data_IF_950751568502
#
_entry.id   IF_950751568502
#
_cell.length_a   1.000
_cell.length_b   1.000
_cell.length_c   1.000
_cell.angle_alpha   90.00
_cell.angle_beta   90.00
_cell.angle_gamma   90.00
#
_symmetry.space_group_name_H-M   'P 1'
#
loop_
_entity.id
_entity.type
_entity.pdbx_description
1 polymer ?
#
# COMPACT_ATOMS: atom_id res chain seq x y z
N UNK A 1 -32.74 -24.25 -5.80
CA UNK A 1 -31.90 -23.99 -4.76
C UNK A 1 -31.74 -22.19 -5.23
N UNK A 2 -31.89 -21.75 -3.68
CA UNK A 2 -31.90 -20.44 -3.49
C UNK A 2 -30.40 -19.79 -3.89
N UNK A 3 -29.58 -19.34 -4.77
CA UNK A 3 -28.28 -19.09 -4.96
C UNK A 3 -27.85 -18.38 -3.07
N UNK A 4 -27.06 -19.20 -2.24
CA UNK A 4 -26.38 -18.70 -1.17
C UNK A 4 -25.91 -17.20 -1.76
N UNK A 5 -26.10 -15.80 -1.61
CA UNK A 5 -24.74 -14.91 -1.94
C UNK A 5 -24.08 -14.53 -0.13
N UNK A 6 -23.02 -15.60 -0.53
CA UNK A 6 -22.29 -15.68 0.39
C UNK A 6 -21.87 -14.60 0.72
N UNK A 7 -21.47 -13.70 1.51
CA UNK A 7 -21.20 -12.32 2.42
C UNK A 7 -19.54 -12.85 2.19
N UNK A 8 -18.54 -11.44 1.51
CA UNK A 8 -17.55 -11.83 1.26
C UNK A 8 -16.70 -11.52 2.54
N UNK A 9 -15.89 -12.62 2.38
CA UNK A 9 -14.93 -12.87 4.06
C UNK A 9 -13.72 -12.01 3.89
N UNK A 10 -13.31 -11.69 5.16
CA UNK A 10 -12.09 -10.31 4.82
C UNK A 10 -11.06 -11.11 4.39
N UNK A 11 -9.97 -10.54 3.37
CA UNK A 11 -9.03 -10.59 3.19
C UNK A 11 -7.91 -10.42 3.51
N UNK A 12 -6.42 -10.75 3.91
CA UNK A 12 -5.80 -10.20 4.40
C UNK A 12 -4.49 -9.51 3.69
N UNK A 13 -4.27 -8.22 3.55
CA UNK A 13 -3.07 -7.82 2.26
C UNK A 13 -2.20 -7.52 3.61
N UNK A 14 -0.51 -7.12 2.50
CA UNK A 14 0.61 -6.67 3.03
C UNK A 14 0.60 -5.13 2.24
N UNK A 15 0.93 -3.75 3.27
CA UNK A 15 1.32 -2.90 2.76
C UNK A 15 3.19 -2.57 3.60
N UNK A 16 3.86 -2.43 2.20
CA UNK A 16 5.24 -2.15 2.64
C UNK A 16 5.69 -0.89 2.72
N UNK A 17 5.99 -0.08 4.05
CA UNK A 17 6.78 0.99 3.30
C UNK A 17 7.94 0.91 3.08
N UNK A 18 8.39 1.35 2.05
CA UNK A 18 9.72 1.21 1.47
C UNK A 18 10.38 2.63 1.59
N UNK A 19 11.36 2.77 2.26
CA UNK A 19 11.65 3.98 2.77
C UNK A 19 13.19 4.20 1.88
N UNK A 20 13.67 5.34 1.52
CA UNK A 20 14.77 6.10 0.82
C UNK A 20 15.79 6.53 1.94
N UNK A 21 16.57 6.85 1.84
CA UNK A 21 17.74 7.53 2.89
C UNK A 21 17.60 9.43 2.98
N UNK A 22 16.34 10.08 2.55
CA UNK A 22 15.66 10.99 2.82
C UNK A 22 14.01 11.12 3.44
N UNK A 23 13.91 9.71 4.04
CA UNK A 23 12.71 9.27 4.83
C UNK A 23 11.13 9.51 3.91
N UNK A 24 11.24 9.29 2.24
CA UNK A 24 10.15 8.93 1.05
C UNK A 24 9.94 8.08 0.93
N UNK A 25 8.56 7.91 1.10
CA UNK A 25 8.17 6.41 0.63
C UNK A 25 7.85 6.29 -0.72
N UNK A 26 8.03 4.76 -0.76
CA UNK A 26 8.18 4.40 -2.52
C UNK A 26 6.10 3.93 -2.82
N UNK A 27 5.66 5.18 -3.52
CA UNK A 27 4.30 4.74 -4.27
C UNK A 27 4.25 4.30 -5.59
N UNK A 28 3.75 3.31 -6.00
CA UNK A 28 3.35 3.18 -7.33
C UNK A 28 1.22 3.19 -7.57
N UNK A 29 1.82 3.82 -8.92
CA UNK A 29 0.26 4.44 -9.71
C UNK A 29 -0.28 2.99 -10.33
N UNK A 30 -1.42 2.84 -9.58
CA UNK A 30 -2.16 1.27 -10.14
C UNK A 30 -2.76 1.05 -11.24
N UNK A 31 -2.59 0.18 -12.03
CA UNK A 31 -3.40 -0.19 -13.20
C UNK A 31 -4.38 -1.37 -12.96
N UNK A 32 -5.56 -1.29 -13.58
CA UNK A 32 -6.05 -2.35 -13.80
C UNK A 32 -7.76 -2.24 -12.80
N UNK A 33 -8.47 -2.91 -12.74
CA UNK A 33 -10.09 -2.81 -12.38
C UNK A 33 -10.08 -2.28 -10.59
N UNK A 34 -9.33 -2.49 -9.64
CA UNK A 34 -9.23 -2.12 -8.25
C UNK A 34 -8.27 -1.26 -8.32
N UNK A 35 -9.19 0.09 -7.88
CA UNK A 35 -7.82 1.30 -7.39
C UNK A 35 -7.53 2.21 -9.03
N UNK A 36 -7.98 1.83 -10.09
CA UNK A 36 -7.03 2.11 -11.44
C UNK A 36 -6.78 3.45 -10.83
N UNK A 37 -5.69 4.13 -11.28
CA UNK A 37 -4.98 5.47 -11.17
C UNK A 37 -5.17 5.92 -9.64
N UNK A 38 -5.04 5.20 -9.17
CA UNK A 38 -4.59 5.56 -7.27
C UNK A 38 -3.19 4.77 -6.84
N UNK A 39 -2.95 5.88 -5.87
CA UNK A 39 -1.20 5.45 -5.70
C UNK A 39 -1.48 4.75 -4.17
N UNK A 40 -0.63 3.65 -4.28
CA UNK A 40 -0.38 2.50 -3.18
C UNK A 40 1.15 2.19 -2.84
N UNK A 41 1.22 1.26 -2.17
CA UNK A 41 2.49 0.89 -1.72
C UNK A 41 2.84 -0.26 -2.21
N UNK A 42 4.25 -0.70 -2.66
CA UNK A 42 4.12 -2.24 -2.76
C UNK A 42 3.87 -2.96 -1.90
N UNK A 43 2.59 -4.41 -2.13
CA UNK A 43 2.36 -5.05 -1.75
C UNK A 43 1.56 -6.26 -2.37
N UNK A 44 0.48 -6.93 -1.84
CA UNK A 44 -0.06 -8.01 -2.29
C UNK A 44 -1.09 -8.42 -0.98
N UNK A 45 -2.07 -9.87 -1.32
CA UNK A 45 -2.04 -10.82 -0.49
C UNK A 45 -1.33 -11.43 0.29
N UNK A 46 -1.34 -11.91 1.15
CA UNK A 46 -0.56 -12.57 2.20
C UNK A 46 -1.17 -14.52 1.64
N UNK A 47 0.05 -14.86 1.19
CA UNK A 47 -0.01 -15.99 0.91
C UNK A 47 0.36 -17.10 2.41
N UNK A 48 -0.78 -18.50 1.89
CA UNK A 48 -0.92 -19.89 2.95
C UNK A 48 0.60 -20.07 3.05
N UNK A 49 0.59 -19.63 4.55
CA UNK A 49 1.93 -20.16 5.50
C UNK A 49 3.05 -18.89 5.02
N UNK A 50 3.17 -18.27 4.47
CA UNK A 50 3.75 -17.04 4.91
C UNK A 50 3.83 -16.15 6.00
N UNK A 51 4.95 -15.93 6.18
CA UNK A 51 4.58 -14.14 7.37
C UNK A 51 4.77 -12.96 6.80
N UNK A 52 4.36 -11.99 7.24
CA UNK A 52 4.03 -10.76 7.31
C UNK A 52 5.55 -10.21 6.41
N UNK A 53 6.58 -10.78 6.40
CA UNK A 53 7.74 -10.23 6.33
C UNK A 53 8.12 -10.65 4.96
N UNK A 54 7.84 -12.41 4.85
CA UNK A 54 8.07 -12.93 3.90
C UNK A 54 7.24 -12.33 2.65
N UNK A 55 6.06 -11.77 3.04
CA UNK A 55 5.27 -11.68 2.17
C UNK A 55 5.51 -10.32 1.63
N UNK A 56 5.83 -9.18 2.30
CA UNK A 56 6.56 -7.90 2.08
C UNK A 56 7.70 -8.25 1.18
N UNK A 57 9.03 -8.61 1.99
CA UNK A 57 9.92 -9.07 0.39
C UNK A 57 9.86 -9.93 -0.60
N UNK A 58 8.77 -10.27 -0.95
CA UNK A 58 8.33 -11.20 -2.04
C UNK A 58 7.83 -10.27 -2.96
N UNK A 59 6.98 -8.73 -2.64
CA UNK A 59 5.99 -7.81 -3.24
C UNK A 59 6.74 -7.30 -3.67
N UNK A 60 7.67 -6.65 -2.79
CA UNK A 60 8.54 -5.34 -2.93
C UNK A 60 9.11 -5.86 -4.09
N UNK A 61 9.89 -6.97 -4.20
CA UNK A 61 10.84 -7.41 -4.97
C UNK A 61 10.09 -8.18 -6.73
N UNK A 62 8.86 -8.29 -6.52
CA UNK A 62 8.13 -8.45 -7.23
C UNK A 62 7.98 -7.69 -8.55
N UNK A 63 7.35 -6.72 -7.78
CA UNK A 63 6.87 -5.60 -8.19
C UNK A 63 7.65 -4.70 -8.27
N UNK A 64 9.15 -4.10 -7.69
CA UNK A 64 9.89 -2.94 -7.48
C UNK A 64 11.26 -3.25 -8.27
N UNK A 65 11.65 -4.72 -8.13
CA UNK A 65 13.21 -5.16 -7.77
C UNK A 65 13.70 -4.84 -7.09
N UNK A 66 13.05 -4.20 -6.11
CA UNK A 66 13.94 -3.68 -4.85
C UNK A 66 14.20 -4.83 -3.79
N UNK A 67 15.39 -5.21 -2.84
CA UNK A 67 15.19 -5.84 -1.75
C UNK A 67 15.00 -5.38 -0.85
N UNK A 68 14.36 -5.49 0.46
CA UNK A 68 13.88 -4.95 1.72
C UNK A 68 14.71 -6.43 2.90
N UNK A 69 15.31 -5.37 3.90
CA UNK A 69 15.31 -6.25 5.32
C UNK A 69 14.97 -5.54 6.25
N UNK A 70 15.17 -6.29 7.23
CA UNK A 70 14.75 -5.65 9.12
C UNK A 70 13.03 -5.20 8.66
N UNK A 71 12.31 -6.03 8.06
CA UNK A 71 11.06 -5.71 7.98
C UNK A 71 10.38 -5.80 9.48
N UNK A 72 9.53 -4.76 9.41
CA UNK A 72 9.02 -4.63 11.31
C UNK A 72 7.75 -4.28 10.99
N UNK A 73 6.67 -5.28 11.57
CA UNK A 73 5.07 -5.05 11.81
C UNK A 73 5.30 -3.32 12.25
N UNK A 74 4.06 -2.45 11.92
CA UNK A 74 3.85 -1.34 12.48
C UNK A 74 2.22 -1.39 13.22
N UNK A 75 1.29 -1.66 12.06
CA UNK A 75 0.32 -1.54 12.86
C UNK A 75 -0.87 -2.26 11.11
N UNK A 76 -2.32 -2.32 11.55
CA UNK A 76 -2.98 -2.97 10.50
C UNK A 76 -4.48 -2.11 11.13
N UNK A 77 -4.54 -2.02 9.91
CA UNK A 77 -6.45 -1.16 9.45
C UNK A 77 -7.24 -2.35 8.84
N UNK A 78 -8.73 -1.68 9.21
CA UNK A 78 -9.89 -2.31 8.35
C UNK A 78 -10.50 -1.65 7.46
N UNK A 79 -10.41 -1.86 5.99
CA UNK A 79 -11.25 -1.88 4.78
C UNK A 79 -12.11 -2.00 4.50
N UNK A 80 -12.89 -1.43 4.80
CA UNK A 80 -14.20 -1.66 3.86
C UNK A 80 -14.28 -0.82 2.61
N UNK A 81 -14.92 -1.40 1.18
CA UNK A 81 -14.56 -0.75 0.01
C UNK A 81 -16.64 -1.47 -0.30
N UNK A 82 -17.37 -0.81 -0.23
CA UNK A 82 -18.74 -1.17 -0.17
C UNK A 82 -19.13 -1.54 -1.82
N UNK A 83 -18.23 -0.21 -2.72
CA UNK A 83 -19.12 0.01 -3.75
C UNK A 83 -18.24 -1.01 -4.71
N UNK A 84 -17.18 -1.85 -3.94
CA UNK A 84 -16.37 -3.41 -4.56
C UNK A 84 -16.73 -4.17 -4.26
N UNK A 85 -17.82 -4.51 -3.66
CA UNK A 85 -18.30 -5.18 -2.42
C UNK A 85 -16.82 -6.15 -1.87
N UNK A 86 -15.55 -5.41 -1.65
CA UNK A 86 -14.31 -5.82 -1.12
C UNK A 86 -14.29 -5.37 0.46
N UNK A 87 -13.78 -6.70 1.15
CA UNK A 87 -13.11 -5.72 2.40
C UNK A 87 -11.88 -6.74 3.09
N UNK A 88 -10.79 -5.57 2.99
CA UNK A 88 -9.66 -6.39 3.44
C UNK A 88 -8.97 -5.85 4.90
N UNK A 89 -8.41 -6.50 5.48
CA UNK A 89 -7.12 -6.31 6.90
C UNK A 89 -6.09 -5.79 6.09
N UNK A 90 -5.56 -4.87 6.57
CA UNK A 90 -4.29 -4.42 5.48
C UNK A 90 -3.36 -4.51 6.77
N UNK A 91 -2.32 -5.16 6.78
CA UNK A 91 -1.02 -5.34 7.45
C UNK A 91 -0.29 -4.28 6.99
N UNK A 92 0.08 -3.34 7.98
CA UNK A 92 1.57 -2.32 7.44
C UNK A 92 2.76 -2.70 8.26
N UNK A 93 3.84 -2.92 7.01
CA UNK A 93 5.33 -2.81 7.94
C UNK A 93 6.03 -1.90 7.21
N UNK A 94 7.71 -1.94 7.74
CA UNK A 94 8.24 -0.88 7.22
C UNK A 94 9.71 -2.08 6.59
N UNK A 95 10.18 -1.67 5.78
CA UNK A 95 11.71 -2.47 5.31
C UNK A 95 12.58 -1.42 4.65
N UNK A 96 13.83 -1.31 4.86
CA UNK A 96 15.19 -1.11 5.05
C UNK A 96 15.33 -1.60 4.03
N UNK A 97 15.55 -0.79 2.50
CA UNK A 97 16.68 -0.75 1.15
C UNK A 97 17.59 -1.11 1.44
N UNK A 98 17.86 -2.95 0.76
CA UNK A 98 19.26 -3.27 0.57
C UNK A 98 20.09 -2.94 -0.33
N UNK A 99 21.45 -2.16 -0.24
CA UNK A 99 22.49 -1.47 -1.20
C UNK A 99 22.16 -0.04 -1.22
N UNK A 100 22.83 0.71 -2.25
CA UNK A 100 23.10 1.70 -2.56
C UNK A 100 21.93 2.01 -3.52
N UNK A 101 20.93 3.28 -3.19
CA UNK A 101 19.59 3.33 -3.77
C UNK A 101 19.48 2.68 -5.34
N UNK A 102 18.95 1.95 -5.29
CA UNK A 102 18.66 1.36 -6.80
C UNK A 102 17.00 1.79 -7.63
N UNK A 103 16.99 2.76 -7.96
CA UNK A 103 16.04 2.77 -8.64
C UNK A 103 15.31 2.03 -8.84
N UNK A 104 13.74 2.25 -8.45
CA UNK A 104 12.68 1.04 -8.92
C UNK A 104 12.64 0.70 -9.81
N UNK A 105 12.49 -0.78 -10.49
CA UNK A 105 12.06 -0.84 -11.78
C UNK A 105 10.26 -1.13 -11.78
N UNK A 106 9.95 -0.67 -13.30
CA UNK A 106 8.46 -0.98 -13.46
C UNK A 106 8.67 -2.93 -14.10
N UNK A 107 8.19 -3.16 -12.64
CA UNK A 107 8.42 -5.09 -13.43
C UNK A 107 7.33 -5.48 -13.22
N UNK A 108 6.43 -4.88 -13.23
CA UNK A 108 4.50 -5.40 -13.39
C UNK A 108 3.74 -4.17 -14.25
N UNK A 109 4.41 -3.92 -15.53
CA UNK A 109 3.88 -2.69 -16.66
C UNK A 109 2.55 -3.05 -16.22
N UNK A 110 1.70 -4.02 -16.41
CA UNK A 110 0.28 -3.84 -16.74
C UNK A 110 -0.58 -3.66 -15.92
N UNK A 111 0.28 -4.09 -14.50
CA UNK A 111 -0.31 -3.32 -13.22
C UNK A 111 0.10 -2.37 -12.39
N UNK A 112 0.87 -1.54 -12.67
CA UNK A 112 1.50 -0.20 -12.59
C UNK A 112 2.46 0.28 -13.39
N UNK A 113 1.95 1.80 -13.43
CA UNK A 113 1.98 2.61 -14.62
C UNK A 113 3.96 3.51 -14.08
N UNK A 114 3.79 3.78 -12.96
CA UNK A 114 4.88 4.57 -12.37
C UNK A 114 5.37 4.37 -10.98
N UNK A 115 6.74 4.47 -10.64
CA UNK A 115 7.50 3.99 -9.19
C UNK A 115 7.53 5.41 -9.02
N UNK A 116 7.25 5.96 -7.76
CA UNK A 116 7.75 7.60 -7.19
C UNK A 116 7.90 7.36 -5.93
N UNK A 117 9.29 8.25 -5.60
CA UNK A 117 9.68 8.44 -4.23
C UNK A 117 8.78 9.87 -3.32
N UNK A 118 7.60 9.80 -2.66
CA UNK A 118 6.40 10.81 -2.36
C UNK A 118 6.71 11.00 -0.47
N UNK A 119 7.21 12.08 -0.08
CA UNK A 119 7.78 12.59 1.44
C UNK A 119 6.14 12.35 2.02
N UNK A 120 5.98 11.90 3.26
CA UNK A 120 5.07 11.21 4.41
C UNK A 120 3.88 12.51 4.39
N UNK A 121 4.40 13.55 4.61
CA UNK A 121 3.68 14.31 5.02
C UNK A 121 3.01 14.95 3.52
N UNK A 122 3.24 14.86 2.23
CA UNK A 122 2.54 14.70 1.18
C UNK A 122 1.39 13.67 1.23
N UNK A 123 1.80 12.55 1.61
CA UNK A 123 0.51 11.69 1.85
C UNK A 123 -0.21 11.67 2.82
N UNK A 124 0.06 11.80 3.73
CA UNK A 124 -0.90 12.60 4.96
C UNK A 124 -1.80 13.87 4.59
N UNK A 125 -1.11 14.64 4.04
CA UNK A 125 -2.20 15.66 3.43
C UNK A 125 -3.02 15.32 1.63
N UNK A 126 -2.62 14.68 1.12
CA UNK A 126 -3.62 13.76 0.07
C UNK A 126 -4.73 13.05 0.71
N UNK A 127 -4.53 12.28 1.99
CA UNK A 127 -4.92 11.11 2.88
C UNK A 127 -6.37 12.35 3.30
N UNK A 128 -6.14 13.43 3.55
CA UNK A 128 -6.84 14.48 4.75
C UNK A 128 -8.07 15.04 2.98
N UNK A 129 -7.63 15.55 2.44
CA UNK A 129 -8.01 15.75 1.00
C UNK A 129 -8.83 15.03 0.85
N UNK A 130 -8.55 13.95 0.57
CA UNK A 130 -9.71 12.50 -0.06
C UNK A 130 -10.50 12.25 1.41
N UNK A 131 -10.16 12.17 2.84
CA UNK A 131 -11.27 12.28 3.75
C UNK A 131 -12.74 13.42 3.19
N UNK A 132 -11.61 14.60 3.34
CA UNK A 132 -12.80 16.22 2.95
C UNK A 132 -13.41 15.84 2.14
N UNK A 133 -13.33 14.77 1.09
CA UNK A 133 -14.09 14.43 -0.12
C UNK A 133 -13.31 15.91 -0.93
N UNK A 134 -12.70 16.25 -1.32
CA UNK A 134 -11.72 16.83 -2.40
C UNK A 134 -11.32 16.31 -3.27
N UNK A 135 -11.87 16.97 -4.37
CA UNK A 135 -11.56 16.36 -6.00
C UNK A 135 -9.97 16.28 -5.56
N UNK A 136 -8.98 15.14 -6.47
CA UNK A 136 -7.74 15.25 -6.39
C UNK A 136 -6.95 16.31 -7.46
N UNK A 137 -7.74 16.69 -8.30
CA UNK A 137 -7.72 17.69 -10.08
C UNK A 137 -6.60 16.61 -10.46
N UNK A 138 -5.38 17.30 -10.88
CA UNK A 138 -3.87 16.60 -11.14
C UNK A 138 -2.79 16.41 -9.94
N UNK A 139 -3.39 16.30 -8.77
CA UNK A 139 -2.63 15.65 -7.68
C UNK A 139 -3.13 14.21 -7.55
N UNK A 140 -1.97 13.11 -6.59
CA UNK A 140 -2.76 11.75 -6.72
C UNK A 140 -3.46 11.55 -6.06
N UNK A 141 -4.21 10.58 -6.38
CA UNK A 141 -5.49 10.41 -5.77
C UNK A 141 -4.98 8.74 -4.95
N UNK A 142 -4.98 8.55 -3.65
CA UNK A 142 -4.43 7.34 -2.50
C UNK A 142 -5.62 6.47 -2.92
N UNK A 143 -4.56 5.12 -2.67
CA UNK A 143 -5.50 4.17 -2.54
C UNK A 143 -5.96 3.99 -1.37
N UNK A 144 -7.25 2.94 -0.88
CA UNK A 144 -7.68 3.57 0.21
C UNK A 144 -7.98 3.37 1.23
N UNK A 145 -6.62 1.81 1.61
CA UNK A 145 -6.10 1.77 2.29
C UNK A 145 -4.65 2.45 3.27
N UNK A 146 -4.30 3.50 2.59
CA UNK A 146 -3.65 4.70 2.62
C UNK A 146 -4.46 5.74 3.31
N UNK A 147 -5.70 5.92 2.68
CA UNK A 147 -6.33 7.24 3.23
C UNK A 147 -6.61 6.44 4.78
N UNK A 148 -7.09 5.10 4.60
CA UNK A 148 -7.75 4.20 5.88
C UNK A 148 -6.56 4.48 7.59
N UNK A 149 -5.47 4.49 6.78
CA UNK A 149 -4.71 4.26 7.55
C UNK A 149 -4.27 5.63 8.57
N UNK A 150 -4.28 6.68 7.82
CA UNK A 150 -4.41 7.93 8.53
C UNK A 150 -5.38 8.38 9.41
N UNK A 151 -6.50 7.92 8.40
CA UNK A 151 -7.87 8.02 9.06
C UNK A 151 -7.68 7.26 10.70
N UNK A 152 -7.57 6.18 10.51
CA UNK A 152 -7.47 5.13 11.62
C UNK A 152 -6.51 4.94 12.72
N UNK A 153 -5.12 5.75 11.65
CA UNK A 153 -3.79 5.72 13.09
C UNK A 153 -3.76 7.11 13.12
N UNK A 154 -4.08 8.16 13.29
CA UNK A 154 -3.94 9.87 13.09
C UNK A 154 -2.73 9.71 14.45
N UNK A 155 -1.92 10.41 13.52
CA UNK A 155 -0.48 10.76 13.77
C UNK A 155 0.61 9.41 13.62
N UNK A 156 -0.31 8.95 12.96
CA UNK A 156 0.81 7.44 12.77
C UNK A 156 2.25 8.07 11.71
N UNK A 157 3.32 7.61 11.53
CA UNK A 157 5.03 7.87 11.18
C UNK A 157 5.22 6.74 10.66
N UNK A 158 5.88 6.35 9.32
CA UNK A 158 6.59 5.06 9.07
C UNK A 158 7.69 4.17 9.58
N UNK A 159 7.77 5.34 10.26
CA UNK A 159 9.45 5.56 10.66
C UNK A 159 9.44 4.55 12.27
N UNK A 160 10.25 3.61 12.86
CA UNK A 160 10.65 3.33 14.04
C UNK A 160 11.46 4.54 14.80
N UNK A 161 10.34 4.65 15.64
CA UNK A 161 11.56 5.70 17.13
C UNK A 161 12.47 5.06 17.15
#
# INVERSE_FOLDING_TARGET
MPQTTTTPEPRVGIGAFVLNKKGEVLLGKRKGSHGAGTWALAGGHLEFGETFENCAEREVLEETGLTIRNVQFLTATNNVMLDENKHYVTVFVSGDICGDVVEPKLMEPEKCEAWEWVAWEEIVALAEDAMAGKESGERKKLFSPLVNLVEQRPGFRPVLN
#
